data_IF_401869800706
#
_entry.id   IF_401869800706
#
_cell.length_a   1.000
_cell.length_b   1.000
_cell.length_c   1.000
_cell.angle_alpha   90.00
_cell.angle_beta   90.00
_cell.angle_gamma   90.00
#
_symmetry.space_group_name_H-M   'P 1'
#
loop_
_entity.id
_entity.type
_entity.pdbx_description
1 polymer ?
#
# COMPACT_ATOMS: atom_id res chain seq x y z
N UNK A 1 -9.49 -1.07 19.60
CA UNK A 1 -8.77 0.62 19.71
C UNK A 1 -9.50 0.76 17.95
N UNK A 2 -10.28 2.05 17.58
CA UNK A 2 -10.42 2.00 16.08
C UNK A 2 -9.15 2.14 15.66
N UNK A 3 -8.72 1.64 14.52
CA UNK A 3 -7.20 1.67 13.77
C UNK A 3 -7.33 3.11 13.43
N UNK A 4 -6.62 3.75 13.76
CA UNK A 4 -5.73 5.02 13.53
C UNK A 4 -5.81 5.13 11.83
N UNK A 5 -6.36 6.04 11.27
CA UNK A 5 -6.76 6.52 9.63
C UNK A 5 -5.22 7.72 9.38
N UNK A 6 -4.50 7.16 8.50
CA UNK A 6 -4.00 7.89 8.51
C UNK A 6 -3.39 8.60 6.95
N UNK A 7 -3.06 9.70 6.99
CA UNK A 7 -3.60 10.61 5.44
C UNK A 7 -2.21 10.87 5.27
N UNK A 8 -1.59 10.49 4.43
CA UNK A 8 0.55 11.41 4.00
C UNK A 8 0.61 12.51 3.34
N UNK A 9 0.48 13.40 3.71
CA UNK A 9 0.59 15.15 3.52
C UNK A 9 2.28 15.55 2.77
N UNK A 10 2.23 15.84 2.01
CA UNK A 10 3.82 16.33 1.91
C UNK A 10 4.14 17.55 3.15
N UNK A 11 5.90 16.79 3.87
CA UNK A 11 6.23 17.97 4.27
C UNK A 11 6.42 19.06 3.89
N UNK A 12 7.33 19.94 4.80
CA UNK A 12 8.04 21.38 3.97
C UNK A 12 9.26 20.70 3.00
N UNK A 13 10.00 20.10 3.51
CA UNK A 13 10.97 19.08 2.63
C UNK A 13 10.47 18.39 0.97
N UNK A 14 9.39 18.11 1.13
CA UNK A 14 8.69 17.55 0.46
C UNK A 14 7.40 18.27 -0.84
N UNK A 15 7.40 19.35 -0.59
CA UNK A 15 7.10 20.72 -0.74
C UNK A 15 8.18 21.56 -1.64
N UNK A 16 9.20 21.70 -1.06
CA UNK A 16 10.38 22.24 -1.61
C UNK A 16 10.90 21.41 -2.52
N UNK A 17 11.04 20.18 -3.05
CA UNK A 17 11.66 18.93 -3.75
C UNK A 17 10.79 18.54 -4.49
N UNK A 18 9.30 18.74 -4.18
CA UNK A 18 8.43 18.25 -5.25
C UNK A 18 8.77 17.08 -5.26
N UNK A 19 8.21 16.36 -4.31
CA UNK A 19 8.73 14.86 -4.68
C UNK A 19 8.23 14.00 -2.90
N UNK A 20 7.06 13.12 -3.37
CA UNK A 20 7.08 11.99 -2.22
C UNK A 20 7.37 10.78 -2.38
N UNK A 21 8.15 10.17 -1.28
CA UNK A 21 8.77 8.46 -1.35
C UNK A 21 8.60 8.28 -0.88
N UNK A 22 7.74 6.78 -0.66
CA UNK A 22 7.55 5.81 0.69
C UNK A 22 7.93 4.48 0.11
N UNK A 23 8.59 3.54 0.77
CA UNK A 23 8.71 2.37 0.81
C UNK A 23 7.95 1.67 2.03
N UNK A 24 7.77 0.37 1.90
CA UNK A 24 7.31 -0.52 3.18
C UNK A 24 7.89 -1.96 2.48
N UNK A 25 8.44 -2.36 4.47
CA UNK A 25 8.98 -3.63 3.88
C UNK A 25 8.18 -4.34 5.09
N UNK A 26 7.86 -5.38 4.37
CA UNK A 26 6.88 -6.73 4.95
C UNK A 26 7.58 -7.60 6.33
N UNK A 27 8.74 -7.48 6.10
CA UNK A 27 9.85 -8.50 7.02
C UNK A 27 10.17 -7.54 8.38
N UNK A 28 10.56 -6.31 7.68
CA UNK A 28 10.52 -4.94 9.02
C UNK A 28 9.71 -4.90 9.80
N UNK A 29 8.47 -5.14 9.47
CA UNK A 29 7.25 -3.84 9.47
C UNK A 29 7.32 -2.90 9.32
N UNK A 30 8.16 -1.53 8.63
CA UNK A 30 7.91 -0.67 8.63
C UNK A 30 7.92 -0.04 7.40
N UNK A 31 7.59 0.97 7.14
CA UNK A 31 7.75 2.39 6.45
C UNK A 31 8.90 3.02 6.49
N UNK A 32 9.41 3.23 5.33
CA UNK A 32 10.65 4.40 5.01
C UNK A 32 10.02 5.55 4.44
N UNK A 33 9.69 6.66 4.98
CA UNK A 33 9.61 7.62 3.85
C UNK A 33 11.05 8.46 3.44
N UNK A 34 11.49 7.79 2.25
CA UNK A 34 12.52 8.21 1.89
C UNK A 34 13.12 9.50 1.32
N UNK A 35 11.72 10.23 1.02
CA UNK A 35 11.74 11.82 0.60
C UNK A 35 11.69 12.53 1.62
N UNK A 36 11.69 12.13 3.21
CA UNK A 36 11.48 13.05 4.38
C UNK A 36 12.52 12.28 5.36
N UNK A 37 14.16 11.94 4.90
CA UNK A 37 14.88 12.19 5.79
C UNK A 37 14.91 10.70 6.17
N UNK A 38 14.68 9.81 5.30
CA UNK A 38 13.98 8.25 5.48
C UNK A 38 13.52 8.03 7.02
N UNK A 39 12.62 8.87 7.10
CA UNK A 39 11.42 8.50 8.62
C UNK A 39 11.37 7.50 8.37
N UNK A 40 11.25 6.46 9.34
CA UNK A 40 11.02 5.06 9.83
C UNK A 40 9.53 5.35 10.48
N UNK A 41 8.71 4.19 10.13
CA UNK A 41 7.06 4.09 10.41
C UNK A 41 6.84 2.86 10.78
N UNK A 42 6.90 2.48 12.21
CA UNK A 42 6.78 0.99 12.47
C UNK A 42 5.55 0.51 12.43
N UNK A 43 5.29 -0.81 11.92
CA UNK A 43 3.69 -0.97 11.91
C UNK A 43 3.19 -1.33 10.85
N UNK A 44 3.09 -1.97 10.04
CA UNK A 44 2.01 -1.45 8.67
C UNK A 44 0.74 -1.09 8.96
N UNK A 45 0.13 -1.21 9.87
CA UNK A 45 -1.42 -0.49 10.46
C UNK A 45 -0.92 1.13 10.43
N UNK A 46 0.33 2.02 10.95
CA UNK A 46 0.78 3.14 11.08
C UNK A 46 0.78 3.83 9.37
N UNK A 47 0.74 3.28 8.58
CA UNK A 47 0.41 3.77 7.55
C UNK A 47 -0.53 3.59 6.87
N UNK A 48 -1.36 3.18 7.12
CA UNK A 48 -2.59 3.00 6.44
C UNK A 48 -3.70 3.84 6.59
N UNK A 49 -4.32 4.17 5.65
CA UNK A 49 -5.53 5.24 5.66
C UNK A 49 -6.99 4.22 6.31
N UNK A 50 -7.12 3.05 5.95
CA UNK A 50 -8.34 2.15 6.19
C UNK A 50 -8.16 0.72 5.95
N UNK A 51 -8.20 -0.35 7.06
CA UNK A 51 -8.16 -1.54 7.37
C UNK A 51 -9.27 -1.99 8.30
N UNK A 52 -9.56 -3.05 7.37
CA UNK A 52 -10.74 -4.12 7.78
C UNK A 52 -10.46 -5.49 7.09
N UNK A 53 -10.32 -6.21 8.69
CA UNK A 53 -10.23 -7.61 8.93
C UNK A 53 -8.64 -7.79 8.01
N UNK A 54 -7.42 -7.21 8.42
CA UNK A 54 -6.36 -7.71 7.83
C UNK A 54 -5.73 -8.14 9.01
N UNK A 55 -4.36 -8.99 8.67
CA UNK A 55 -3.74 -9.59 9.75
C UNK A 55 -2.10 -9.65 9.24
N UNK A 56 -0.68 -9.43 9.83
CA UNK A 56 0.27 -9.74 9.26
C UNK A 56 0.11 -11.31 10.10
N UNK A 57 0.62 -12.00 9.01
CA UNK A 57 0.95 -13.55 9.23
C UNK A 57 2.63 -13.55 9.10
N UNK A 58 3.17 -14.54 9.86
CA UNK A 58 4.62 -15.18 9.77
C UNK A 58 4.17 -16.83 9.84
N UNK A 59 5.16 -17.32 8.82
CA UNK A 59 5.14 -18.72 8.79
C UNK A 59 6.21 -19.17 8.93
N UNK A 60 6.72 -19.72 10.38
CA UNK A 60 8.09 -20.20 10.73
C UNK A 60 8.55 -21.37 9.93
N UNK A 61 7.79 -22.32 9.37
CA UNK A 61 8.10 -23.63 8.64
C UNK A 61 8.41 -23.24 7.51
N UNK A 62 8.07 -22.22 6.84
CA UNK A 62 8.04 -21.35 5.16
C UNK A 62 8.58 -20.81 5.29
N UNK A 63 9.38 -20.14 6.02
CA UNK A 63 10.12 -18.81 6.33
C UNK A 63 9.20 -17.92 5.64
N UNK A 64 7.94 -17.50 5.33
CA UNK A 64 7.37 -16.46 4.38
C UNK A 64 6.46 -15.76 5.83
N UNK A 65 6.50 -14.28 5.58
CA UNK A 65 5.75 -13.57 5.59
C UNK A 65 4.50 -12.73 4.58
N UNK A 66 3.86 -12.56 5.20
CA UNK A 66 2.39 -12.11 4.24
C UNK A 66 1.29 -10.89 5.03
N UNK A 67 0.71 -10.16 4.27
CA UNK A 67 -0.62 -9.47 4.82
C UNK A 67 -1.73 -10.32 4.58
N UNK A 68 -2.59 -10.94 5.33
CA UNK A 68 -3.80 -11.66 4.79
C UNK A 68 -5.08 -11.26 5.74
N UNK A 69 -6.07 -11.67 5.21
CA UNK A 69 -7.42 -11.28 5.50
C UNK A 69 -7.40 -12.26 7.23
N UNK A 70 -8.06 -11.18 8.02
CA UNK A 70 -7.98 -11.99 9.38
C UNK A 70 -8.84 -13.59 9.51
N UNK A 71 -8.45 -14.36 9.97
CA UNK A 71 -9.03 -15.83 10.31
C UNK A 71 -10.61 -15.63 10.29
N UNK A 72 -11.26 -16.78 9.80
CA UNK A 72 -12.83 -16.42 9.80
C UNK A 72 -13.72 -15.50 8.80
N UNK A 73 -12.44 -14.64 8.15
CA UNK A 73 -13.18 -13.56 7.37
C UNK A 73 -13.40 -13.78 5.84
N UNK A 74 -14.99 -13.32 5.20
CA UNK A 74 -14.54 -14.02 3.38
C UNK A 74 -13.73 -12.71 2.80
N UNK A 75 -14.20 -11.43 3.69
CA UNK A 75 -13.38 -10.60 3.03
C UNK A 75 -12.56 -9.62 3.78
N UNK A 76 -11.76 -9.05 3.11
CA UNK A 76 -10.86 -7.70 3.77
C UNK A 76 -10.70 -6.45 2.73
N UNK A 77 -10.47 -5.72 3.51
CA UNK A 77 -9.69 -3.91 2.52
C UNK A 77 -8.44 -3.92 3.46
N UNK A 78 -7.23 -3.13 2.70
CA UNK A 78 -6.97 -2.28 3.35
C UNK A 78 -6.19 -0.70 2.22
N UNK A 79 -6.07 0.01 2.63
CA UNK A 79 -5.86 1.33 2.02
C UNK A 79 -4.51 2.15 2.42
N UNK A 80 -4.49 2.91 1.16
CA UNK A 80 -3.08 3.66 1.59
C UNK A 80 -3.61 5.32 0.97
N UNK A 81 -3.56 6.36 1.50
CA UNK A 81 -4.06 7.80 1.33
C UNK A 81 -2.65 8.77 1.24
N UNK A 82 -2.86 9.34 0.19
CA UNK A 82 -2.25 10.14 -0.14
C UNK A 82 -3.01 11.89 -0.42
N UNK A 83 -2.62 13.28 0.21
CA UNK A 83 -3.30 14.36 -0.27
C UNK A 83 -2.06 15.49 -0.53
N UNK A 84 -2.46 16.36 -1.00
CA UNK A 84 -1.46 17.37 -1.07
C UNK A 84 -2.36 18.49 -2.04
N UNK A 85 -3.85 18.69 -1.47
CA UNK A 85 -4.26 20.39 -2.00
C UNK A 85 -4.35 20.99 -1.01
N UNK A 86 -3.82 20.68 0.33
CA UNK A 86 -3.80 21.28 1.53
C UNK A 86 -3.23 22.42 1.43
N UNK A 87 -1.65 21.81 0.76
CA UNK A 87 -0.12 22.41 0.99
C UNK A 87 -0.09 23.08 -0.58
N UNK A 88 -1.17 23.48 -1.50
CA UNK A 88 -1.42 24.18 -2.83
C UNK A 88 -0.21 23.17 -3.72
N UNK A 89 -0.69 22.08 -3.98
CA UNK A 89 -0.01 21.38 -4.70
C UNK A 89 -0.83 20.04 -5.33
N UNK A 90 -0.09 19.57 -6.50
CA UNK A 90 -1.20 18.96 -7.18
C UNK A 90 -0.10 17.49 -7.73
N UNK A 91 -0.25 16.44 -8.35
CA UNK A 91 0.48 15.45 -8.90
C UNK A 91 0.53 15.45 -10.14
N UNK A 92 2.16 15.63 -10.82
CA UNK A 92 2.34 15.30 -11.56
C UNK A 92 2.82 13.88 -12.11
N UNK A 93 3.20 13.25 -11.57
CA UNK A 93 2.78 12.01 -12.02
C UNK A 93 3.17 11.21 -10.84
N UNK A 94 2.72 9.96 -10.78
CA UNK A 94 2.83 8.99 -9.76
C UNK A 94 2.87 6.87 -10.22
N UNK A 95 3.76 6.43 -9.53
CA UNK A 95 4.52 5.20 -9.88
C UNK A 95 4.37 4.60 -9.19
N UNK A 96 3.72 3.39 -8.61
CA UNK A 96 3.38 2.40 -7.63
C UNK A 96 4.15 0.91 -8.32
N UNK A 97 4.94 0.42 -7.13
CA UNK A 97 5.09 -0.65 -7.46
C UNK A 97 4.79 -1.52 -6.11
N UNK A 98 3.84 -2.84 -6.38
CA UNK A 98 3.02 -3.77 -4.84
C UNK A 98 3.20 -4.62 -5.80
N UNK A 99 3.46 -6.05 -4.42
CA UNK A 99 3.25 -7.40 -4.87
C UNK A 99 2.12 -7.93 -4.03
N UNK A 100 1.01 -8.87 -4.65
CA UNK A 100 0.67 -9.94 -4.33
C UNK A 100 0.21 -11.35 -4.71
N UNK A 101 -0.05 -12.18 -4.06
CA UNK A 101 -0.51 -13.88 -4.46
C UNK A 101 -2.24 -14.72 -4.11
N UNK A 102 -2.27 -14.77 -5.06
CA UNK A 102 -3.75 -15.59 -4.86
C UNK A 102 -3.47 -17.53 -4.69
N UNK A 103 -4.14 -18.06 -4.02
CA UNK A 103 -4.56 -19.51 -4.55
C UNK A 103 -5.58 -19.68 -4.37
N UNK A 104 -5.82 -20.96 -5.06
CA UNK A 104 -7.09 -21.83 -5.07
C UNK A 104 -8.55 -20.50 -6.04
N UNK A 105 -9.31 -20.37 -5.19
CA UNK A 105 -10.20 -19.27 -5.45
C UNK A 105 -10.10 -18.06 -5.15
N UNK A 106 -9.14 -17.35 -4.12
CA UNK A 106 -8.84 -16.33 -3.70
C UNK A 106 -8.74 -15.14 -4.70
N UNK A 107 -8.73 -14.35 -4.66
CA UNK A 107 -9.25 -13.14 -5.53
C UNK A 107 -8.62 -11.85 -4.60
N UNK A 108 -7.89 -11.54 -5.20
CA UNK A 108 -7.02 -9.57 -4.91
C UNK A 108 -7.23 -8.51 -5.74
N UNK A 109 -7.78 -7.67 -5.61
CA UNK A 109 -8.72 -6.22 -6.64
C UNK A 109 -7.29 -5.54 -5.66
N UNK A 110 -6.62 -4.75 -6.75
CA UNK A 110 -6.11 -3.48 -6.31
C UNK A 110 -6.80 -1.97 -7.10
N UNK A 111 -6.55 -1.34 -7.23
CA UNK A 111 -7.58 0.02 -7.38
C UNK A 111 -6.38 1.32 -6.80
N UNK A 112 -6.51 2.04 -7.89
CA UNK A 112 -5.75 3.76 -7.52
C UNK A 112 -6.80 4.18 -7.87
N UNK A 113 -7.41 5.16 -6.42
CA UNK A 113 -8.58 5.83 -6.93
C UNK A 113 -7.93 7.31 -6.83
N UNK A 114 -8.44 8.59 -7.52
CA UNK A 114 -8.47 9.87 -7.41
C UNK A 114 -10.02 10.78 -7.51
N UNK A 115 -10.34 12.11 -7.38
CA UNK A 115 -11.38 12.70 -7.42
C UNK A 115 -12.56 12.05 -8.62
N UNK A 116 -11.68 11.84 -9.81
CA UNK A 116 -12.29 11.54 -10.68
C UNK A 116 -11.77 10.55 -11.23
N UNK A 117 -10.96 9.31 -10.86
CA UNK A 117 -10.70 8.56 -12.07
C UNK A 117 -10.36 6.90 -11.34
N UNK A 118 -10.74 6.06 -11.64
CA UNK A 118 -10.29 4.48 -10.46
C UNK A 118 -9.69 4.25 -12.14
N UNK A 119 -8.13 3.31 -11.54
CA UNK A 119 -7.83 2.65 -12.40
C UNK A 119 -7.11 1.22 -11.68
N UNK A 120 -7.19 0.41 -12.03
CA UNK A 120 -6.47 -1.29 -11.71
C UNK A 120 -5.31 -1.08 -11.53
N UNK A 121 -4.32 -1.48 -10.43
CA UNK A 121 -2.92 -1.53 -10.33
C UNK A 121 -2.41 -2.83 -10.55
N UNK A 122 -1.44 -2.67 -11.62
CA UNK A 122 -0.80 -4.26 -11.73
C UNK A 122 0.18 -4.98 -10.33
N UNK A 123 0.10 -5.82 -9.14
CA UNK A 123 0.79 -6.37 -8.40
C UNK A 123 1.72 -6.91 -8.50
N UNK A 124 2.48 -6.83 -9.84
CA UNK A 124 3.67 -7.80 -10.35
C UNK A 124 5.39 -7.44 -9.83
N UNK A 125 5.26 -6.66 -8.51
CA UNK A 125 6.09 -6.56 -8.19
C UNK A 125 6.81 -5.41 -8.85
N UNK A 126 6.93 -4.84 -10.13
CA UNK A 126 7.29 -4.02 -10.97
C UNK A 126 6.78 -2.68 -10.70
N UNK A 127 7.61 -1.51 -10.99
CA UNK A 127 7.38 0.04 -10.55
C UNK A 127 6.51 0.27 -12.23
N UNK A 128 5.67 0.50 -11.48
CA UNK A 128 4.53 1.13 -13.42
C UNK A 128 3.94 2.58 -12.81
N UNK A 129 3.97 3.55 -14.03
CA UNK A 129 3.52 4.72 -13.97
C UNK A 129 1.74 4.81 -14.23
N UNK A 130 1.32 5.27 -13.65
CA UNK A 130 -0.04 5.57 -13.36
C UNK A 130 -0.40 7.32 -13.99
N UNK A 131 -0.26 7.65 -15.27
CA UNK A 131 -0.68 8.42 -15.96
C UNK A 131 -2.55 9.21 -15.78
N UNK A 132 -3.55 8.30 -15.32
CA UNK A 132 -4.77 8.70 -15.07
C UNK A 132 -4.73 9.70 -13.85
N UNK A 133 -3.63 9.69 -13.18
CA UNK A 133 -4.13 10.64 -11.39
C UNK A 133 -3.52 11.74 -11.87
N UNK A 134 -3.02 12.36 -13.09
CA UNK A 134 -1.94 13.32 -13.58
C UNK A 134 -3.09 14.60 -12.93
N UNK A 135 -2.85 15.75 -12.31
CA UNK A 135 -3.78 17.02 -12.03
C UNK A 135 -4.36 16.50 -10.73
N UNK A 136 -4.45 15.08 -10.10
CA UNK A 136 -4.97 15.02 -9.06
C UNK A 136 -4.35 15.49 -7.75
N UNK A 137 -5.28 16.13 -6.85
CA UNK A 137 -4.93 16.39 -5.72
C UNK A 137 -4.99 15.36 -4.07
N UNK A 138 -5.63 14.44 -4.58
CA UNK A 138 -5.79 13.48 -3.77
C UNK A 138 -5.90 11.94 -4.29
N UNK A 139 -5.04 10.75 -3.66
CA UNK A 139 -5.19 9.50 -4.48
C UNK A 139 -5.05 8.43 -2.90
N UNK A 140 -6.06 7.74 -3.34
CA UNK A 140 -6.57 6.43 -2.34
C UNK A 140 -5.55 5.04 -3.42
N UNK A 141 -4.81 4.27 -3.01
CA UNK A 141 -4.10 2.84 -3.19
C UNK A 141 -4.82 2.28 -2.48
N UNK A 142 -6.09 1.54 -3.00
CA UNK A 142 -6.60 0.00 -2.04
C UNK A 142 -6.77 -1.33 -2.79
N UNK A 143 -6.36 -2.18 -1.55
CA UNK A 143 -6.30 -3.53 -1.98
C UNK A 143 -7.89 -4.35 -1.26
N UNK A 144 -8.38 -4.83 -2.26
CA UNK A 144 -9.32 -5.70 -1.76
C UNK A 144 -9.66 -7.20 -1.97
N UNK A 145 -9.60 -7.89 -0.85
CA UNK A 145 -9.39 -9.63 -0.89
C UNK A 145 -10.62 -9.85 -0.35
N UNK A 146 -10.84 -11.40 -0.95
CA UNK A 146 -12.09 -11.96 -0.99
C UNK A 146 -11.97 -13.44 -1.78
N UNK A 147 -12.81 -14.48 -1.13
CA UNK A 147 -13.12 -15.28 -1.71
C UNK A 147 -12.05 -16.98 -1.36
N UNK A 148 -11.59 -17.82 -1.80
CA UNK A 148 -10.98 -18.48 -1.16
C UNK A 148 -12.13 -20.15 -0.77
N UNK A 149 -11.26 -21.53 -0.23
CA UNK A 149 -11.41 -22.13 -0.16
C UNK A 149 -11.36 -22.98 1.09
N UNK A 150 -12.50 -22.93 1.57
CA UNK A 150 -12.43 -23.95 3.13
C UNK A 150 -11.74 -23.27 4.29
N UNK A 151 -11.74 -23.93 5.45
CA UNK A 151 -11.04 -22.75 6.79
C UNK A 151 -9.62 -22.08 6.44
N UNK A 152 -9.21 -22.37 5.88
CA UNK A 152 -8.01 -21.62 5.16
C UNK A 152 -7.95 -20.54 3.80
N UNK A 153 -9.51 -20.09 3.78
CA UNK A 153 -9.59 -19.41 2.75
C UNK A 153 -9.33 -17.75 2.99
N UNK A 154 -8.66 -17.32 4.00
CA UNK A 154 -8.54 -16.44 4.97
C UNK A 154 -6.85 -16.32 4.63
N UNK A 155 -6.21 -16.81 4.26
CA UNK A 155 -4.72 -17.04 3.19
C UNK A 155 -4.39 -17.33 2.22
N UNK A 156 -5.49 -17.91 1.09
CA UNK A 156 -5.43 -17.70 -0.38
C UNK A 156 -5.51 -16.36 -0.79
N UNK A 157 -5.56 -15.37 0.06
CA UNK A 157 -5.31 -14.06 -0.64
C UNK A 157 -3.90 -13.29 -0.26
N UNK A 158 -2.63 -12.59 -0.08
CA UNK A 158 -1.98 -12.62 0.31
C UNK A 158 -0.91 -10.98 -0.42
N UNK A 159 -1.27 -10.02 0.61
CA UNK A 159 -0.15 -9.07 -0.38
C UNK A 159 1.26 -9.19 0.48
N UNK A 160 1.88 -9.05 -0.30
CA UNK A 160 3.82 -8.78 0.15
C UNK A 160 4.13 -9.88 0.15
N UNK A 161 3.75 -10.87 0.10
CA UNK A 161 4.09 -12.18 0.43
C UNK A 161 5.75 -12.77 0.22
N UNK A 162 6.71 -12.55 0.79
CA UNK A 162 8.22 -12.55 1.01
C UNK A 162 9.01 -13.44 1.67
N UNK A 163 10.26 -14.06 2.07
CA UNK A 163 11.00 -14.36 2.42
C UNK A 163 11.51 -13.84 3.92
N UNK A 164 11.15 -13.98 4.55
CA UNK A 164 11.81 -13.40 6.03
C UNK A 164 13.43 -13.29 6.32
N UNK A 165 13.66 -13.63 4.73
CA UNK A 165 15.44 -12.97 4.60
C UNK A 165 15.50 -12.12 3.34
N UNK A 166 14.31 -11.42 2.86
CA UNK A 166 14.67 -10.81 1.77
C UNK A 166 14.44 -9.45 2.57
N UNK A 167 14.93 -8.32 1.58
CA UNK A 167 15.57 -7.15 1.89
C UNK A 167 14.80 -6.15 1.36
N UNK A 168 14.31 -6.10 0.13
CA UNK A 168 13.69 -5.63 -0.48
C UNK A 168 11.87 -4.98 -0.02
N UNK A 169 11.63 -4.07 -0.33
CA UNK A 169 10.60 -3.15 -0.17
C UNK A 169 9.76 -3.64 -1.13
N UNK A 170 8.13 -4.00 -0.51
CA UNK A 170 7.34 -4.70 -0.38
C UNK A 170 6.39 -3.66 -1.28
N UNK A 171 5.96 -2.69 -1.37
CA UNK A 171 5.55 -1.48 -1.25
C UNK A 171 6.14 -0.40 -1.79
N UNK A 172 6.16 0.14 -2.94
CA UNK A 172 6.88 1.84 -3.48
C UNK A 172 5.86 2.51 -3.92
N UNK A 173 5.89 3.67 -3.53
CA UNK A 173 4.89 4.94 -3.52
C UNK A 173 5.87 6.24 -4.04
N UNK A 174 5.89 6.48 -5.24
CA UNK A 174 7.12 7.58 -5.76
C UNK A 174 5.69 8.30 -6.79
N UNK A 175 5.45 9.87 -5.78
CA UNK A 175 4.58 10.61 -6.34
C UNK A 175 5.61 12.50 -6.86
N UNK A 176 5.37 12.27 -8.10
CA UNK A 176 6.27 13.98 -8.31
C UNK A 176 5.20 14.87 -8.71
N UNK A 177 5.29 16.17 -7.41
CA UNK A 177 4.27 17.12 -7.45
C UNK A 177 4.49 18.44 -8.24
N UNK A 178 3.41 18.84 -8.30
CA UNK A 178 3.83 20.72 -8.98
C UNK A 178 2.82 20.98 -8.52
N UNK A 179 2.80 22.70 -8.57
CA UNK A 179 2.03 23.99 -7.47
C UNK A 179 1.06 23.52 -8.43
N UNK A 180 -0.30 23.90 -7.47
CA UNK A 180 -1.55 23.70 -7.82
C UNK A 180 -1.76 24.85 -9.01
#
# INVERSE_FOLDING_TARGET
QPAKSVVFVPTEKEKTTKCFHLQYNIVEDSYTRLSNNNEVITGWENGTWMVESINKKVENDWKMVYLARREGTSAAAISWKFECASVGLQIESLSLRASSQTFQSGKIKWKLFSTETEVEVNPDNTLHPYPEVFNASEVELKAQLYDGDGDSAWQHTQLFRERLDCKESSLEIVIKLKDL
#
